data_IF_884478498064
#
_entry.id   IF_884478498064
#
_cell.length_a   1.000
_cell.length_b   1.000
_cell.length_c   1.000
_cell.angle_alpha   90.00
_cell.angle_beta   90.00
_cell.angle_gamma   90.00
#
_symmetry.space_group_name_H-M   'P 1'
#
loop_
_entity.id
_entity.type
_entity.pdbx_description
1 polymer ?
#
# COMPACT_ATOMS: atom_id res chain seq x y z
N UNK A 1 20.57 -16.77 -15.14
CA UNK A 1 20.72 -15.71 -14.49
C UNK A 1 19.36 -15.66 -13.94
N UNK A 2 18.66 -15.58 -12.78
CA UNK A 2 17.77 -15.24 -12.24
C UNK A 2 17.53 -13.95 -11.89
N UNK A 3 16.16 -13.24 -11.76
CA UNK A 3 15.38 -12.12 -11.89
C UNK A 3 14.43 -12.13 -10.93
N UNK A 4 14.06 -11.23 -10.31
CA UNK A 4 12.68 -11.23 -9.54
C UNK A 4 11.87 -9.54 -9.64
N UNK A 5 11.44 -9.46 -9.83
CA UNK A 5 10.38 -10.28 -10.98
C UNK A 5 11.06 -10.72 -12.14
N UNK A 6 10.93 -11.61 -12.53
CA UNK A 6 10.87 -12.02 -14.09
C UNK A 6 10.94 -10.82 -14.86
N UNK A 7 11.98 -10.56 -16.06
CA UNK A 7 12.10 -9.77 -16.91
C UNK A 7 11.00 -10.56 -18.28
N UNK A 8 9.63 -9.49 -18.53
CA UNK A 8 9.27 -9.70 -19.82
C UNK A 8 9.50 -9.95 -21.10
N UNK A 9 10.70 -9.71 -21.87
CA UNK A 9 11.74 -10.53 -22.56
C UNK A 9 13.01 -10.01 -22.39
N UNK A 10 13.71 -11.28 -22.94
CA UNK A 10 15.48 -11.74 -22.25
C UNK A 10 15.79 -12.18 -23.85
N UNK A 11 16.78 -11.74 -24.05
CA UNK A 11 17.31 -12.21 -25.54
C UNK A 11 18.57 -12.68 -24.89
N UNK A 12 18.39 -14.24 -24.75
CA UNK A 12 19.98 -14.91 -24.25
C UNK A 12 21.51 -14.13 -25.46
N UNK A 13 22.35 -14.30 -24.29
CA UNK A 13 23.23 -14.09 -25.30
C UNK A 13 24.36 -14.86 -24.40
N UNK A 14 26.26 -14.61 -25.10
CA UNK A 14 27.12 -14.89 -24.31
C UNK A 14 27.21 -14.84 -23.27
N UNK A 15 27.52 -15.32 -21.90
CA UNK A 15 27.92 -15.63 -20.22
C UNK A 15 28.72 -14.76 -20.17
N UNK A 16 29.04 -13.57 -19.85
CA UNK A 16 30.00 -12.33 -19.40
C UNK A 16 30.42 -12.21 -17.73
N UNK A 17 31.26 -11.95 -17.25
CA UNK A 17 31.18 -11.77 -15.80
C UNK A 17 30.48 -10.37 -15.19
N UNK A 18 29.83 -9.95 -14.25
CA UNK A 18 29.48 -9.04 -14.21
C UNK A 18 29.80 -8.71 -12.65
N UNK A 19 30.82 -7.88 -12.06
CA UNK A 19 31.05 -7.83 -10.87
C UNK A 19 30.56 -6.13 -10.37
N UNK A 20 30.53 -5.24 -10.90
CA UNK A 20 29.90 -4.05 -10.83
C UNK A 20 29.83 -2.80 -11.79
N UNK A 21 29.31 -1.61 -11.93
CA UNK A 21 29.96 -0.76 -13.10
C UNK A 21 30.20 0.73 -12.51
N UNK A 22 30.79 1.24 -13.92
CA UNK A 22 30.72 2.72 -13.60
C UNK A 22 29.10 3.12 -14.57
N UNK A 23 28.38 4.45 -14.08
CA UNK A 23 27.96 5.00 -14.79
C UNK A 23 28.56 6.18 -15.51
N UNK A 24 27.74 6.39 -16.62
CA UNK A 24 27.76 7.52 -17.38
C UNK A 24 26.05 8.02 -17.81
N UNK A 25 25.80 8.95 -17.23
CA UNK A 25 24.73 9.50 -17.66
C UNK A 25 24.65 10.43 -18.63
N UNK A 26 23.70 10.22 -19.38
CA UNK A 26 23.36 10.88 -20.81
C UNK A 26 21.65 11.81 -20.45
N UNK A 27 21.64 13.02 -20.38
CA UNK A 27 20.94 13.83 -20.08
C UNK A 27 20.79 14.21 -18.90
N UNK A 28 19.32 14.59 -18.54
CA UNK A 28 18.62 14.46 -16.97
C UNK A 28 18.54 13.10 -16.25
N UNK A 29 18.93 13.04 -15.15
CA UNK A 29 18.54 12.00 -14.71
C UNK A 29 18.28 12.06 -13.33
N UNK A 30 17.33 11.90 -12.78
CA UNK A 30 17.00 12.00 -11.41
C UNK A 30 17.58 11.50 -10.37
N UNK A 31 18.08 12.54 -9.31
CA UNK A 31 18.73 12.31 -8.09
C UNK A 31 18.67 11.02 -7.52
N UNK A 32 17.64 10.44 -7.81
CA UNK A 32 17.26 9.15 -6.75
C UNK A 32 18.43 8.32 -7.76
N UNK A 33 17.99 7.94 -8.73
CA UNK A 33 18.68 7.35 -9.64
C UNK A 33 20.29 7.05 -9.70
N UNK A 34 20.28 8.46 -9.28
CA UNK A 34 21.87 8.62 -9.44
C UNK A 34 22.08 8.40 -8.04
N UNK A 35 22.10 8.77 -6.90
CA UNK A 35 21.99 7.82 -5.32
C UNK A 35 21.84 6.20 -5.71
N UNK A 36 21.15 5.68 -6.40
CA UNK A 36 20.77 4.07 -6.39
C UNK A 36 22.15 3.43 -7.31
N UNK A 37 22.43 4.36 -7.92
CA UNK A 37 23.62 3.97 -9.27
C UNK A 37 24.89 4.25 -7.96
N UNK A 38 24.89 4.97 -6.95
CA UNK A 38 26.23 4.89 -5.78
C UNK A 38 26.28 3.58 -4.78
N UNK A 39 25.30 2.84 -4.98
CA UNK A 39 25.10 2.22 -4.27
C UNK A 39 25.71 0.61 -4.72
N UNK A 40 25.24 0.42 -6.07
CA UNK A 40 26.56 -0.42 -7.11
C UNK A 40 27.97 -0.50 -6.90
N UNK A 41 28.54 -1.98 -6.60
CA UNK A 41 29.68 -1.69 -6.17
C UNK A 41 30.77 -1.58 -7.64
N UNK A 42 31.88 -0.51 -7.62
CA UNK A 42 32.21 -0.27 -8.80
C UNK A 42 33.19 -1.31 -9.49
N UNK A 43 32.98 -1.47 -11.07
CA UNK A 43 33.65 -2.53 -11.74
C UNK A 43 33.79 -1.69 -13.09
N UNK A 44 34.59 -3.15 -14.12
CA UNK A 44 35.16 -2.63 -15.70
C UNK A 44 33.67 -2.56 -16.59
N UNK A 45 32.28 -2.77 -16.49
CA UNK A 45 31.46 -2.99 -16.87
C UNK A 45 31.06 -0.75 -17.25
N UNK A 46 31.10 -0.73 -18.05
CA UNK A 46 30.34 0.98 -18.53
C UNK A 46 28.88 0.90 -18.51
N UNK A 47 28.41 1.36 -17.95
CA UNK A 47 26.98 1.61 -18.14
C UNK A 47 26.57 3.22 -18.51
N UNK A 48 25.32 3.46 -19.52
CA UNK A 48 25.20 4.46 -20.11
C UNK A 48 23.61 4.59 -20.11
N UNK A 49 23.30 5.42 -19.32
CA UNK A 49 21.93 5.60 -18.77
C UNK A 49 21.22 6.57 -19.62
N UNK A 50 20.09 6.36 -20.36
CA UNK A 50 19.23 7.66 -21.24
C UNK A 50 18.10 7.53 -20.74
N UNK A 51 17.23 8.71 -20.64
CA UNK A 51 15.84 8.69 -20.59
C UNK A 51 15.14 9.48 -21.29
N UNK A 52 13.79 8.50 -21.99
CA UNK A 52 13.49 9.27 -23.35
C UNK A 52 12.44 10.45 -22.81
N UNK A 53 11.87 10.67 -22.31
CA UNK A 53 11.03 11.90 -21.58
C UNK A 53 9.70 11.32 -21.84
N UNK A 54 9.33 10.49 -22.24
CA UNK A 54 7.94 9.88 -22.47
C UNK A 54 7.01 9.46 -21.17
N UNK A 55 7.78 9.23 -19.82
CA UNK A 55 7.53 9.00 -18.89
C UNK A 55 7.06 7.45 -18.75
N UNK A 56 6.92 7.07 -17.24
CA UNK A 56 6.33 5.43 -17.46
C UNK A 56 7.73 4.27 -16.99
N UNK A 57 7.47 3.32 -16.06
CA UNK A 57 8.21 2.53 -15.60
C UNK A 57 9.31 1.34 -16.46
N UNK A 58 9.16 1.34 -17.56
CA UNK A 58 9.27 0.92 -19.02
C UNK A 58 11.04 1.10 -19.33
N UNK A 59 11.99 0.23 -19.75
CA UNK A 59 13.09 -0.28 -20.00
C UNK A 59 13.66 -1.15 -20.83
N UNK A 60 14.68 -0.42 -21.41
CA UNK A 60 15.64 -1.72 -22.18
C UNK A 60 17.11 -1.17 -21.92
N UNK A 61 17.52 -3.10 -21.44
CA UNK A 61 19.15 -2.84 -21.22
C UNK A 61 19.88 -3.69 -22.37
N UNK A 62 21.00 -3.07 -23.42
CA UNK A 62 21.34 -3.71 -24.12
C UNK A 62 23.19 -4.22 -23.57
N UNK A 63 23.65 -5.53 -24.21
CA UNK A 63 25.13 -5.80 -23.38
C UNK A 63 25.65 -5.52 -24.39
N UNK A 64 26.87 -5.46 -24.44
CA UNK A 64 27.58 -5.92 -25.20
C UNK A 64 29.14 -6.33 -24.32
N UNK A 65 30.16 -6.16 -25.07
CA UNK A 65 31.09 -7.29 -24.32
C UNK A 65 31.63 -6.51 -22.52
N UNK A 66 32.15 -5.25 -22.31
CA UNK A 66 32.62 -4.15 -21.12
C UNK A 66 31.14 -3.13 -20.87
N UNK A 67 30.29 -2.91 -21.67
CA UNK A 67 29.14 -2.29 -21.92
C UNK A 67 27.97 -2.60 -21.68
N UNK A 68 26.97 -1.67 -21.05
CA UNK A 68 25.78 -1.73 -21.01
C UNK A 68 24.88 -0.51 -21.35
N UNK A 69 23.98 -0.59 -21.81
CA UNK A 69 22.74 0.90 -22.80
C UNK A 69 21.61 0.35 -21.98
N UNK A 70 21.58 1.27 -21.23
CA UNK A 70 20.17 1.65 -20.37
C UNK A 70 19.62 2.86 -21.10
N UNK A 71 18.43 2.30 -21.51
CA UNK A 71 17.22 3.62 -22.79
C UNK A 71 16.22 3.21 -21.66
N UNK A 72 15.39 4.21 -20.75
CA UNK A 72 14.13 4.35 -20.27
C UNK A 72 13.27 4.41 -20.17
N UNK A 73 12.27 4.57 -20.15
CA UNK A 73 10.53 5.50 -20.54
C UNK A 73 10.75 7.24 -19.84
N UNK A 74 10.63 6.49 -18.63
CA UNK A 74 10.89 7.79 -17.36
C UNK A 74 11.61 7.22 -16.46
N UNK A 75 12.08 8.21 -15.55
CA UNK A 75 12.79 8.41 -14.23
C UNK A 75 12.92 7.17 -13.64
N UNK A 76 11.51 6.43 -13.21
CA UNK A 76 11.14 5.30 -12.65
C UNK A 76 11.67 3.53 -13.52
N UNK A 77 11.59 3.63 -14.60
CA UNK A 77 12.24 2.98 -15.54
C UNK A 77 13.41 3.05 -15.50
N UNK A 78 14.38 3.99 -15.23
CA UNK A 78 15.48 4.13 -14.80
C UNK A 78 16.23 3.61 -13.74
N UNK A 79 15.62 3.85 -12.56
CA UNK A 79 15.53 3.40 -11.41
C UNK A 79 15.38 1.62 -11.44
N UNK A 80 14.69 1.64 -11.61
CA UNK A 80 14.08 -0.41 -12.42
C UNK A 80 15.32 -1.19 -13.02
N UNK A 81 15.93 -0.51 -14.10
CA UNK A 81 16.60 -0.81 -14.94
C UNK A 81 17.92 -1.08 -14.01
N UNK A 82 18.75 0.03 -12.94
CA UNK A 82 19.60 -0.14 -12.26
C UNK A 82 19.19 -1.20 -10.98
N UNK A 83 18.03 -1.66 -10.42
CA UNK A 83 17.84 -2.87 -9.85
C UNK A 83 17.78 -3.94 -10.10
N UNK A 84 17.47 -3.58 -11.74
CA UNK A 84 17.89 -5.32 -12.54
C UNK A 84 19.42 -5.33 -12.71
N UNK A 85 20.03 -4.44 -12.90
CA UNK A 85 21.51 -4.34 -12.99
C UNK A 85 21.86 -4.83 -11.41
N UNK A 86 21.62 -4.32 -10.44
CA UNK A 86 22.16 -5.07 -8.76
C UNK A 86 21.91 -6.24 -9.17
N UNK A 87 20.66 -7.08 -9.60
CA UNK A 87 20.38 -8.42 -9.32
C UNK A 87 21.13 -8.97 -10.20
N UNK A 88 22.01 -9.10 -11.27
CA UNK A 88 22.66 -9.52 -12.57
C UNK A 88 24.30 -9.34 -11.97
N UNK A 89 24.54 -8.16 -11.09
CA UNK A 89 25.76 -7.94 -10.14
C UNK A 89 25.64 -9.36 -9.14
N UNK A 90 24.87 -9.38 -8.13
CA UNK A 90 24.74 -10.00 -7.16
C UNK A 90 24.67 -11.93 -7.82
N UNK A 91 24.12 -11.73 -9.30
CA UNK A 91 24.08 -13.15 -9.31
C UNK A 91 25.76 -13.48 -10.11
N UNK A 92 26.41 -12.50 -10.41
CA UNK A 92 28.03 -12.29 -11.00
C UNK A 92 28.44 -12.38 -11.99
N UNK A 93 27.19 -12.61 -12.66
CA UNK A 93 27.19 -12.83 -14.46
C UNK A 93 25.77 -12.24 -15.13
N UNK A 94 25.83 -11.96 -16.69
CA UNK A 94 25.14 -11.69 -17.09
C UNK A 94 25.38 -13.35 -18.26
N UNK A 95 23.76 -13.51 -18.62
CA UNK A 95 23.90 -14.00 -20.12
C UNK A 95 22.64 -13.63 -21.20
N UNK A 96 22.08 -12.63 -20.98
CA UNK A 96 21.91 -11.57 -21.81
C UNK A 96 22.30 -11.13 -22.51
N UNK A 97 21.79 -10.79 -24.18
CA UNK A 97 22.26 -9.81 -24.85
C UNK A 97 21.42 -8.59 -24.52
N UNK A 98 19.93 -8.55 -24.54
CA UNK A 98 19.40 -7.78 -24.37
C UNK A 98 17.68 -8.22 -23.30
N UNK A 99 17.81 -7.17 -22.65
CA UNK A 99 16.39 -7.13 -21.67
C UNK A 99 15.56 -6.19 -22.02
N UNK A 100 14.15 -6.59 -22.56
CA UNK A 100 12.76 -5.19 -22.65
C UNK A 100 11.89 -5.65 -21.13
N UNK A 101 12.25 -4.75 -20.43
CA UNK A 101 10.86 -5.00 -19.16
C UNK A 101 9.94 -3.93 -19.16
N UNK A 102 9.06 -4.17 -18.48
CA UNK A 102 8.08 -2.83 -18.33
C UNK A 102 6.81 -3.49 -18.03
N UNK A 103 6.34 -2.95 -16.44
CA UNK A 103 4.97 -3.58 -15.72
C UNK A 103 4.00 -3.58 -16.27
N UNK A 104 3.03 -5.02 -15.94
CA UNK A 104 1.50 -5.06 -16.26
C UNK A 104 1.11 -4.35 -15.44
N UNK A 105 1.02 -3.95 -14.27
CA UNK A 105 0.28 -2.99 -13.27
C UNK A 105 0.90 -1.84 -13.31
N UNK A 106 0.65 -0.53 -13.24
CA UNK A 106 1.17 0.99 -12.42
C UNK A 106 1.08 0.40 -11.04
N UNK A 107 0.23 0.06 -10.46
CA UNK A 107 -0.17 -0.11 -9.04
C UNK A 107 0.55 -1.98 -8.40
N UNK A 108 1.96 -1.46 -7.99
CA UNK A 108 2.24 -3.03 -7.21
C UNK A 108 2.56 -2.69 -6.26
N UNK A 109 2.12 -3.26 -4.87
CA UNK A 109 1.46 -2.59 -3.47
C UNK A 109 2.03 -3.97 -2.64
N UNK A 110 3.00 -3.49 -1.27
CA UNK A 110 2.40 -4.43 -0.30
C UNK A 110 1.32 -3.86 0.71
N UNK A 111 0.84 -4.39 1.10
CA UNK A 111 0.57 -4.25 2.66
C UNK A 111 0.61 -4.90 3.66
N UNK A 112 1.29 -4.73 4.52
CA UNK A 112 1.82 -4.86 5.71
C UNK A 112 1.27 -4.39 7.05
N UNK A 113 1.27 -5.43 7.76
CA UNK A 113 0.24 -5.31 9.42
C UNK A 113 1.21 -4.73 10.23
N UNK A 114 0.98 -4.01 10.64
CA UNK A 114 1.97 -3.30 11.68
C UNK A 114 1.25 -3.47 13.38
N UNK A 115 -0.01 -3.46 13.08
CA UNK A 115 -1.30 -3.23 14.44
C UNK A 115 -0.79 -4.52 15.16
N UNK A 116 -1.32 -5.86 14.56
CA UNK A 116 -1.34 -7.37 15.06
C UNK A 116 -0.11 -7.99 15.59
N UNK A 117 0.19 -8.28 16.77
CA UNK A 117 1.13 -8.59 17.29
C UNK A 117 2.41 -7.92 17.38
N UNK A 118 2.36 -6.97 16.71
CA UNK A 118 3.90 -6.03 17.15
C UNK A 118 4.34 -4.67 16.20
N UNK A 119 4.46 -3.79 16.15
CA UNK A 119 5.22 -2.54 15.34
C UNK A 119 6.72 -2.82 15.51
N UNK A 120 6.73 -2.83 13.98
CA UNK A 120 8.57 -2.61 13.72
C UNK A 120 9.20 -1.44 14.12
N UNK A 121 10.46 -1.72 14.47
CA UNK A 121 10.95 -0.52 13.96
C UNK A 121 11.43 -0.21 13.02
N UNK A 122 11.75 1.76 12.93
CA UNK A 122 11.52 2.46 11.73
C UNK A 122 13.06 1.78 10.70
N UNK A 123 14.09 1.41 11.35
CA UNK A 123 15.25 0.61 10.59
C UNK A 123 14.25 -1.04 9.81
N UNK A 124 13.57 -1.17 10.62
CA UNK A 124 13.11 -2.68 9.94
C UNK A 124 12.04 -2.68 8.72
N UNK A 125 11.39 -1.24 8.98
CA UNK A 125 10.43 -0.75 8.07
C UNK A 125 11.51 -0.42 6.45
N UNK A 126 12.56 0.27 7.11
CA UNK A 126 13.21 0.75 5.98
C UNK A 126 14.07 -0.42 5.31
N UNK A 127 14.21 -1.43 5.73
CA UNK A 127 14.59 -2.38 5.26
C UNK A 127 14.02 -3.12 4.12
N UNK A 128 12.33 -2.76 4.80
CA UNK A 128 11.25 -3.44 3.86
C UNK A 128 11.29 -2.98 2.82
N UNK A 129 11.66 -1.22 2.36
CA UNK A 129 11.02 -0.36 1.97
C UNK A 129 12.60 -0.70 0.57
N UNK A 130 13.80 -1.04 1.05
CA UNK A 130 14.92 -1.79 0.35
C UNK A 130 14.71 -2.67 -0.10
N UNK A 131 13.76 -3.85 0.11
CA UNK A 131 13.17 -5.17 -0.55
C UNK A 131 12.37 -4.63 -1.73
N UNK A 132 11.17 -4.48 -1.15
CA UNK A 132 10.12 -4.35 -2.18
C UNK A 132 10.61 -3.62 -3.29
N UNK A 133 11.58 -2.38 -3.22
CA UNK A 133 12.23 -1.30 -4.34
C UNK A 133 12.90 -2.44 -4.93
N UNK A 134 13.62 -3.04 -4.57
CA UNK A 134 14.61 -3.91 -5.24
C UNK A 134 14.08 -5.18 -5.96
N UNK A 135 12.56 -5.55 -5.85
CA UNK A 135 11.90 -6.54 -6.26
C UNK A 135 10.83 -5.38 -7.32
N UNK A 136 10.98 -3.86 -7.33
CA UNK A 136 10.06 -3.11 -8.31
C UNK A 136 8.56 -2.86 -7.95
N UNK A 137 8.16 -3.01 -6.48
CA UNK A 137 7.36 -2.67 -6.07
C UNK A 137 7.18 -1.57 -5.73
N UNK A 138 6.07 -0.61 -5.67
CA UNK A 138 6.28 0.89 -5.87
C UNK A 138 5.01 1.32 -4.83
N UNK A 139 4.65 0.48 -3.94
CA UNK A 139 3.31 1.12 -3.32
C UNK A 139 3.80 0.32 -1.90
N UNK A 140 3.63 1.07 -0.87
CA UNK A 140 3.74 0.33 0.87
C UNK A 140 2.45 0.85 1.08
N UNK A 141 1.74 0.43 1.79
CA UNK A 141 0.41 0.30 2.86
C UNK A 141 0.73 -0.27 4.32
N UNK A 142 0.48 0.63 5.61
CA UNK A 142 0.79 -0.24 6.65
C UNK A 142 -0.74 0.28 7.34
N UNK A 143 -1.19 -1.34 7.63
CA UNK A 143 -2.38 -1.23 8.22
C UNK A 143 -2.37 -0.97 9.61
N UNK A 144 -3.05 0.34 10.35
CA UNK A 144 -2.91 0.69 11.49
C UNK A 144 -5.07 1.02 12.07
N UNK A 145 -4.59 0.12 12.99
CA UNK A 145 -5.58 0.69 13.99
C UNK A 145 -5.71 1.01 15.31
N UNK A 146 -5.03 1.12 16.52
CA UNK A 146 -4.86 1.78 17.35
C UNK A 146 -3.14 1.96 17.79
N UNK A 147 -2.27 1.93 16.57
CA UNK A 147 -0.85 1.89 16.51
C UNK A 147 0.14 3.09 16.44
N UNK A 148 -1.16 4.43 16.50
CA UNK A 148 -0.72 5.32 16.38
C UNK A 148 -1.10 6.43 17.31
N UNK A 149 -0.49 7.24 17.98
CA UNK A 149 -0.78 8.00 19.05
C UNK A 149 -1.60 9.44 18.94
N UNK A 150 -2.87 8.81 18.09
CA UNK A 150 -3.73 10.09 18.36
C UNK A 150 -4.28 10.20 19.87
N UNK A 151 -4.73 11.69 19.66
CA UNK A 151 -5.06 12.22 20.51
C UNK A 151 -5.79 11.89 21.93
N UNK A 152 -6.65 11.13 20.94
CA UNK A 152 -8.12 10.66 21.50
C UNK A 152 -7.92 9.07 21.99
N UNK A 153 -6.45 8.21 21.37
CA UNK A 153 -6.76 7.45 22.14
C UNK A 153 -5.65 6.92 23.34
N UNK A 154 -5.60 8.09 24.19
CA UNK A 154 -4.60 8.76 25.26
C UNK A 154 -4.60 7.00 25.82
N UNK A 155 -3.55 6.28 25.93
CA UNK A 155 -3.35 5.36 27.14
C UNK A 155 -3.71 4.04 26.54
N UNK A 156 -4.10 3.75 24.94
CA UNK A 156 -4.64 2.31 24.71
C UNK A 156 -2.77 2.14 23.46
N UNK A 157 -2.33 2.88 22.53
CA UNK A 157 -1.52 2.96 22.21
C UNK A 157 0.15 2.53 22.80
N UNK A 158 -0.18 3.33 23.93
CA UNK A 158 0.95 2.81 25.29
C UNK A 158 1.51 1.80 25.38
N UNK A 159 -0.12 0.78 25.40
CA UNK A 159 0.57 -1.01 25.99
C UNK A 159 0.75 -1.46 24.98
N UNK A 160 0.79 -1.55 23.61
CA UNK A 160 1.11 -2.08 22.26
C UNK A 160 2.46 -1.50 21.24
N UNK A 161 2.94 -0.50 21.90
CA UNK A 161 3.48 0.20 20.56
C UNK A 161 3.15 0.68 19.98
N UNK A 162 3.86 1.96 19.39
CA UNK A 162 3.54 3.01 18.12
C UNK A 162 4.33 3.41 17.61
N UNK A 163 4.03 3.84 16.26
CA UNK A 163 5.00 4.88 15.28
C UNK A 163 4.16 5.73 15.22
N UNK A 164 5.42 6.32 15.56
CA UNK A 164 5.55 8.08 15.78
C UNK A 164 5.36 8.66 14.42
N UNK A 165 4.49 9.80 14.47
CA UNK A 165 5.07 10.99 13.00
C UNK A 165 6.21 11.18 12.58
N UNK A 166 7.11 11.55 13.51
CA UNK A 166 8.39 11.72 13.22
C UNK A 166 8.55 10.25 12.18
N UNK A 167 8.20 9.50 12.41
CA UNK A 167 8.93 8.22 11.90
C UNK A 167 8.26 7.89 10.67
N UNK A 168 6.75 8.05 10.81
CA UNK A 168 5.86 8.42 9.56
C UNK A 168 6.56 8.67 8.77
N UNK A 169 6.81 10.39 8.92
CA UNK A 169 7.62 11.08 7.53
C UNK A 169 8.63 10.63 7.69
N UNK A 170 10.05 10.53 8.36
CA UNK A 170 11.45 9.74 7.91
C UNK A 170 10.72 8.52 7.16
N UNK A 171 9.98 7.63 6.87
CA UNK A 171 9.28 6.27 6.64
C UNK A 171 9.19 6.95 4.83
N UNK A 172 7.89 7.93 4.88
CA UNK A 172 7.51 8.71 3.60
C UNK A 172 8.67 9.44 2.75
N UNK A 173 9.32 10.28 3.43
CA UNK A 173 10.09 10.13 2.98
C UNK A 173 11.36 9.07 1.71
N UNK A 174 11.63 7.94 2.82
CA UNK A 174 12.62 6.86 2.47
C UNK A 174 12.19 6.29 1.57
N UNK A 175 10.53 6.49 1.10
CA UNK A 175 9.63 5.52 0.48
C UNK A 175 10.11 6.54 -0.85
N UNK A 176 9.86 7.66 -0.66
CA UNK A 176 9.67 8.73 -2.01
C UNK A 176 11.52 8.07 -2.37
N UNK A 177 12.42 8.64 -1.93
CA UNK A 177 13.88 8.23 -2.81
C UNK A 177 13.91 6.90 -3.10
N UNK A 178 13.20 5.90 -2.63
CA UNK A 178 13.14 4.45 -3.48
C UNK A 178 12.34 4.08 -4.11
N UNK A 179 11.33 5.19 -5.09
CA UNK A 179 10.15 5.14 -5.68
C UNK A 179 9.52 4.08 -4.99
N UNK A 180 9.05 4.38 -4.24
CA UNK A 180 7.54 3.81 -3.33
C UNK A 180 6.75 4.71 -2.82
N UNK A 181 5.39 4.55 -3.00
CA UNK A 181 4.44 5.38 -2.63
C UNK A 181 4.00 4.91 -1.07
N UNK A 182 4.57 6.03 -0.48
CA UNK A 182 3.90 5.10 1.11
C UNK A 182 2.26 5.52 1.35
N UNK A 183 1.47 4.69 0.88
CA UNK A 183 -0.13 5.36 1.35
C UNK A 183 -0.90 4.88 2.62
N UNK A 184 -1.07 6.02 2.92
CA UNK A 184 -1.91 6.18 4.57
C UNK A 184 -2.90 4.71 4.47
N UNK A 185 -2.87 4.36 5.43
CA UNK A 185 -4.15 3.20 5.70
C UNK A 185 -4.37 3.41 7.46
N UNK A 186 -5.68 3.57 7.25
CA UNK A 186 -6.62 3.70 8.58
C UNK A 186 -7.67 3.14 8.56
N UNK A 187 -8.38 2.19 9.30
CA UNK A 187 -9.41 1.61 10.07
C UNK A 187 -11.01 2.86 10.51
N UNK A 188 -11.36 2.75 9.35
CA UNK A 188 -12.05 4.14 9.72
C UNK A 188 -14.11 3.84 10.10
N UNK A 189 -14.16 2.36 9.91
CA UNK A 189 -15.78 1.82 10.81
C UNK A 189 -15.59 0.74 11.07
N UNK A 190 -15.11 -0.68 10.37
CA UNK A 190 -14.58 -1.28 11.35
C UNK A 190 -13.53 -1.51 11.99
N UNK A 191 -13.08 -2.32 12.83
CA UNK A 191 -11.58 -2.51 13.43
C UNK A 191 -11.27 -1.47 14.24
N UNK A 192 -12.03 -0.93 15.24
CA UNK A 192 -12.26 0.08 16.24
C UNK A 192 -12.40 -0.28 17.72
N UNK A 193 -11.91 -1.58 17.63
CA UNK A 193 -12.34 -2.32 18.91
C UNK A 193 -11.83 -1.81 20.18
N UNK A 194 -10.23 -1.19 19.94
CA UNK A 194 -9.19 -0.36 20.88
C UNK A 194 -9.95 0.52 21.60
N UNK A 195 -10.57 1.49 20.05
CA UNK A 195 -10.78 3.16 20.61
C UNK A 195 -12.64 2.90 21.20
N UNK A 196 -13.57 1.75 21.10
CA UNK A 196 -15.06 1.56 20.90
C UNK A 196 -14.62 0.81 22.60
N UNK A 197 -13.82 0.28 23.34
CA UNK A 197 -14.04 -0.70 24.08
C UNK A 197 -13.09 0.35 25.22
N UNK A 198 -12.46 1.67 24.91
CA UNK A 198 -12.65 2.81 26.08
C UNK A 198 -13.52 3.22 26.98
N UNK A 199 -13.64 3.57 28.02
CA UNK A 199 -14.56 4.61 28.78
C UNK A 199 -15.16 5.89 27.83
N UNK A 200 -14.14 6.04 27.66
CA UNK A 200 -14.54 8.01 26.84
C UNK A 200 -15.44 6.99 25.22
N UNK A 201 -15.27 6.38 24.74
CA UNK A 201 -15.90 6.14 23.26
C UNK A 201 -17.05 4.86 23.43
N UNK A 202 -16.91 4.20 24.22
CA UNK A 202 -17.78 3.07 24.52
C UNK A 202 -19.26 3.24 23.54
N UNK A 203 -19.72 4.61 24.25
CA UNK A 203 -20.50 4.97 23.48
C UNK A 203 -21.35 5.24 22.38
N UNK A 204 -20.23 4.82 21.26
CA UNK A 204 -19.78 4.96 19.86
C UNK A 204 -20.08 3.39 19.24
N UNK A 205 -19.66 2.67 20.40
CA UNK A 205 -19.84 1.02 19.48
C UNK A 205 -21.61 0.70 19.19
N UNK A 206 -21.36 -0.11 17.85
CA UNK A 206 -22.62 -0.22 17.58
C UNK A 206 -23.62 -1.39 18.60
N UNK A 207 -22.75 -2.03 19.30
CA UNK A 207 -23.65 -2.94 20.24
C UNK A 207 -23.05 -2.08 21.84
N UNK A 208 -24.44 -1.75 22.26
CA UNK A 208 -24.21 -1.22 23.46
C UNK A 208 -23.81 -2.11 24.61
N UNK A 209 -23.01 -1.59 25.82
CA UNK A 209 -23.25 -2.46 27.38
C UNK A 209 -22.04 -3.72 27.33
N UNK A 210 -21.58 -3.58 26.16
CA UNK A 210 -20.22 -4.40 26.11
C UNK A 210 -19.20 -4.18 26.96
N UNK A 211 -18.96 -5.28 28.17
CA UNK A 211 -17.90 -5.05 28.74
C UNK A 211 -16.78 -6.32 28.80
N UNK A 212 -15.34 -6.49 28.09
CA UNK A 212 -15.06 -7.39 27.94
C UNK A 212 -13.61 -7.09 28.90
N UNK A 213 -14.01 -8.34 29.63
CA UNK A 213 -13.07 -9.05 30.62
C UNK A 213 -11.61 -9.64 29.96
N UNK A 214 -12.21 -10.51 29.14
CA UNK A 214 -11.30 -11.29 28.50
C UNK A 214 -11.91 -11.74 27.37
N UNK A 215 -11.65 -10.93 25.93
CA UNK A 215 -12.07 -11.42 24.86
C UNK A 215 -10.99 -11.98 23.66
N UNK A 216 -11.45 -13.19 22.74
CA UNK A 216 -10.58 -13.66 22.27
C UNK A 216 -10.84 -13.20 20.55
N UNK A 217 -10.23 -13.38 19.60
CA UNK A 217 -10.26 -12.53 18.74
C UNK A 217 -11.72 -12.48 18.07
N UNK A 218 -12.60 -13.82 18.09
CA UNK A 218 -13.82 -13.81 17.33
C UNK A 218 -14.83 -12.65 17.83
N UNK A 219 -15.03 -12.93 19.85
CA UNK A 219 -15.58 -11.47 19.99
C UNK A 219 -15.25 -10.47 19.95
N UNK A 220 -14.24 -9.95 19.29
CA UNK A 220 -13.35 -8.43 19.44
C UNK A 220 -14.23 -8.22 17.81
N UNK A 221 -14.21 -9.12 17.05
CA UNK A 221 -14.94 -8.96 15.37
C UNK A 221 -16.17 -8.72 15.57
N UNK A 222 -16.72 -8.79 16.88
CA UNK A 222 -18.67 -8.76 17.04
C UNK A 222 -18.83 -7.57 17.95
N UNK A 223 -17.63 -6.58 17.94
CA UNK A 223 -17.61 -5.53 19.14
C UNK A 223 -16.41 -4.25 18.09
N UNK A 224 -16.46 -4.16 17.06
CA UNK A 224 -15.63 -3.03 17.11
C UNK A 224 -16.13 -2.69 15.53
N UNK A 225 -17.26 -2.28 15.17
CA UNK A 225 -17.85 -1.48 14.16
C UNK A 225 -18.28 0.11 14.97
N UNK A 226 -18.10 1.29 14.90
CA UNK A 226 -18.59 2.53 15.27
C UNK A 226 -20.11 2.55 14.82
N UNK A 227 -20.63 3.44 15.42
CA UNK A 227 -22.22 3.46 15.13
C UNK A 227 -22.76 4.39 13.83
N UNK A 228 -22.93 4.29 13.35
CA UNK A 228 -23.18 4.52 11.88
C UNK A 228 -24.45 5.77 12.08
N UNK A 229 -25.08 5.67 12.76
CA UNK A 229 -26.37 6.62 12.91
C UNK A 229 -25.81 8.15 13.83
N UNK A 230 -24.62 7.76 14.75
CA UNK A 230 -24.36 8.87 16.01
C UNK A 230 -23.72 9.75 15.04
N UNK A 231 -24.12 10.77 14.86
CA UNK A 231 -23.29 11.80 14.32
C UNK A 231 -21.42 12.09 15.13
N UNK A 232 -21.25 12.44 15.62
CA UNK A 232 -20.17 11.86 16.81
C UNK A 232 -19.59 10.99 16.18
N UNK A 233 -19.80 9.79 15.32
CA UNK A 233 -18.82 9.16 14.73
C UNK A 233 -18.09 9.46 13.58
N UNK A 234 -18.81 9.99 12.82
CA UNK A 234 -18.02 10.82 11.99
C UNK A 234 -17.04 11.94 12.26
N UNK A 235 -17.35 12.89 13.32
CA UNK A 235 -16.34 13.68 13.58
C UNK A 235 -15.31 13.19 14.72
N UNK A 236 -15.39 12.00 15.17
CA UNK A 236 -14.16 11.47 15.63
C UNK A 236 -13.50 10.45 14.74
N UNK A 237 -14.19 9.86 13.60
CA UNK A 237 -13.18 9.73 12.48
C UNK A 237 -12.23 10.93 11.84
N UNK A 238 -13.17 11.66 11.37
CA UNK A 238 -12.33 13.17 10.91
C UNK A 238 -11.15 13.61 11.98
N UNK A 239 -11.13 13.37 12.89
CA UNK A 239 -10.14 13.98 13.90
C UNK A 239 -8.88 12.93 13.59
N UNK A 240 -9.42 11.72 13.45
CA UNK A 240 -8.15 11.07 13.49
C UNK A 240 -7.36 11.06 12.33
N UNK A 241 -8.24 11.54 10.89
CA UNK A 241 -7.71 11.37 9.71
C UNK A 241 -6.95 12.61 9.61
N UNK A 242 -7.50 14.08 10.10
CA UNK A 242 -6.77 15.45 10.43
C UNK A 242 -5.40 15.07 11.17
N UNK A 243 -5.36 13.82 11.76
CA UNK A 243 -4.04 13.66 12.88
C UNK A 243 -2.89 12.67 12.02
N UNK A 244 -3.64 12.26 11.25
CA UNK A 244 -3.00 11.16 10.34
C UNK A 244 -2.36 11.52 8.56
N UNK A 245 -3.41 11.81 7.91
CA UNK A 245 -3.33 12.24 6.97
C UNK A 245 -2.25 12.71 6.45
N UNK A 246 -2.04 14.51 7.23
CA UNK A 246 -1.01 15.33 6.40
C UNK A 246 0.57 14.90 7.18
N UNK A 247 0.73 13.82 7.44
CA UNK A 247 2.12 12.77 7.47
C UNK A 247 2.41 12.24 6.34
N UNK A 248 2.17 12.36 5.29
CA UNK A 248 1.85 11.16 3.32
C UNK A 248 1.92 12.41 2.60
N UNK A 249 2.83 12.29 1.69
CA UNK A 249 2.88 13.26 0.62
C UNK A 249 1.98 12.27 -0.63
N UNK A 250 1.65 10.87 0.12
CA UNK A 250 0.53 10.35 -1.45
C UNK A 250 -0.76 11.01 -1.13
N UNK A 251 -1.31 10.67 -2.73
CA UNK A 251 -2.65 11.56 -3.13
C UNK A 251 -3.33 10.45 -2.82
N UNK A 252 -3.15 9.57 -2.18
CA UNK A 252 -4.59 7.97 -1.35
C UNK A 252 -4.81 8.34 -0.78
N UNK A 253 -5.58 7.87 0.34
CA UNK A 253 -5.79 7.18 1.50
C UNK A 253 -7.22 6.04 1.96
N UNK A 254 -6.40 5.09 2.16
CA UNK A 254 -7.25 3.86 2.06
C UNK A 254 -7.80 4.10 3.49
N UNK A 255 -9.04 3.75 3.59
CA UNK A 255 -10.22 4.23 5.16
C UNK A 255 -10.53 3.43 5.30
N UNK A 256 -10.18 2.04 4.92
CA UNK A 256 -10.18 0.65 5.31
C UNK A 256 -11.94 0.11 5.47
N UNK A 257 -12.69 0.07 6.36
CA UNK A 257 -13.96 -0.10 6.28
C UNK A 257 -14.50 -1.60 5.92
N UNK A 258 -13.38 -2.12 6.34
CA UNK A 258 -13.64 -3.70 6.51
C UNK A 258 -14.48 -4.72 7.62
N UNK A 259 -15.21 -5.68 6.87
CA UNK A 259 -15.64 -6.81 8.23
C UNK A 259 -16.39 -5.90 8.84
N UNK A 260 -17.19 -4.93 8.79
CA UNK A 260 -18.17 -4.45 9.58
C UNK A 260 -19.37 -5.53 10.24
N UNK A 261 -18.69 -6.36 11.15
CA UNK A 261 -19.63 -8.11 11.17
C UNK A 261 -20.91 -7.13 12.07
N UNK A 262 -20.94 -6.37 12.86
CA UNK A 262 -21.41 -6.20 14.02
C UNK A 262 -22.48 -5.30 13.51
N UNK A 263 -22.88 -4.25 12.95
CA UNK A 263 -23.32 -3.24 12.09
C UNK A 263 -24.72 -3.85 11.27
N UNK A 264 -25.48 -3.01 12.37
CA UNK A 264 -26.87 -3.32 12.45
C UNK A 264 -27.39 -4.56 13.19
N UNK A 265 -26.62 -4.61 14.38
CA UNK A 265 -27.04 -5.75 14.97
C UNK A 265 -27.15 -5.54 16.72
N UNK A 266 -26.80 -3.80 16.63
CA UNK A 266 -27.26 -3.30 17.90
C UNK A 266 -28.12 -1.61 17.82
N UNK A 267 -27.39 -1.01 17.78
CA UNK A 267 -27.63 0.24 17.55
C UNK A 267 -28.51 0.82 16.55
N UNK A 268 -28.01 0.19 15.24
CA UNK A 268 -28.60 0.60 13.76
C UNK A 268 -29.79 -0.97 13.66
N UNK A 269 -30.11 -1.54 14.69
CA UNK A 269 -30.80 -2.75 14.36
C UNK A 269 -32.43 -2.30 13.73
N UNK A 270 -32.70 -3.46 12.54
CA UNK A 270 -33.64 -3.18 11.95
C UNK A 270 -33.49 -1.94 11.00
N UNK A 271 -32.26 -1.22 11.03
CA UNK A 271 -32.00 -0.87 9.46
C UNK A 271 -30.88 -1.82 8.26
N UNK A 272 -31.33 -0.96 7.00
CA UNK A 272 -30.49 -2.01 5.91
C UNK A 272 -29.25 -2.08 6.32
N UNK A 273 -28.48 -2.81 6.07
CA UNK A 273 -26.88 -3.09 6.14
C UNK A 273 -26.55 -2.48 5.44
N UNK A 274 -26.52 -2.90 4.18
CA UNK A 274 -26.05 -2.44 2.78
C UNK A 274 -26.29 -0.91 2.68
N UNK A 275 -27.21 -0.03 2.75
CA UNK A 275 -27.62 1.35 2.62
C UNK A 275 -27.03 1.57 3.98
N UNK A 276 -26.52 1.56 5.29
CA UNK A 276 -26.65 1.68 6.28
C UNK A 276 -24.73 1.96 5.99
N UNK A 277 -24.38 1.05 5.42
CA UNK A 277 -22.72 1.08 5.40
C UNK A 277 -22.45 2.21 4.13
N UNK A 278 -23.19 2.30 3.01
CA UNK A 278 -22.80 2.90 2.13
C UNK A 278 -22.95 4.24 1.92
N UNK A 279 -23.79 4.69 2.84
CA UNK A 279 -23.77 6.14 3.36
C UNK A 279 -23.12 6.88 4.62
N UNK A 280 -22.68 5.86 5.59
CA UNK A 280 -21.11 5.93 6.61
C UNK A 280 -19.79 6.00 5.90
N UNK A 281 -19.90 4.70 4.42
CA UNK A 281 -18.90 5.18 3.66
C UNK A 281 -18.50 6.24 2.93
N UNK A 282 -19.60 6.90 1.97
CA UNK A 282 -19.69 8.04 1.55
C UNK A 282 -19.18 9.29 2.04
N UNK A 283 -19.72 9.19 3.27
CA UNK A 283 -19.39 10.40 4.84
C UNK A 283 -17.77 10.64 4.74
N UNK A 284 -17.17 9.58 4.96
CA UNK A 284 -15.63 9.19 5.37
C UNK A 284 -14.65 9.87 3.82
N UNK A 285 -15.45 9.06 2.93
CA UNK A 285 -14.81 9.13 1.57
C UNK A 285 -14.65 10.67 0.81
N UNK A 286 -16.24 11.57 1.15
CA UNK A 286 -16.33 13.09 0.60
C UNK A 286 -15.33 13.75 1.50
N UNK A 287 -15.04 13.29 2.71
CA UNK A 287 -14.27 13.90 3.89
C UNK A 287 -12.66 13.98 3.05
N UNK A 288 -12.23 12.94 3.28
CA UNK A 288 -10.93 12.45 2.55
C UNK A 288 -10.74 12.97 1.39
N UNK A 289 -11.74 13.21 0.41
CA UNK A 289 -11.64 14.12 -0.87
C UNK A 289 -11.69 15.73 -1.18
N UNK A 290 -11.95 15.90 0.25
CA UNK A 290 -11.84 17.58 0.41
C UNK A 290 -10.47 17.62 1.07
N UNK A 291 -9.71 16.91 1.53
CA UNK A 291 -8.48 17.05 1.99
C UNK A 291 -7.66 16.89 0.51
N UNK A 292 -8.16 16.62 -0.27
CA UNK A 292 -7.69 16.66 -1.94
C UNK A 292 -6.80 14.90 -2.10
N UNK A 293 -7.63 13.89 -1.63
CA UNK A 293 -7.08 12.74 -1.41
C UNK A 293 -7.99 11.99 -2.15
N UNK A 294 -7.86 10.52 -3.06
CA UNK A 294 -8.14 9.75 -3.13
C UNK A 294 -8.58 8.46 -2.30
N UNK A 295 -9.78 8.48 -2.05
CA UNK A 295 -10.28 7.36 -1.18
C UNK A 295 -9.98 6.15 -1.52
N UNK A 296 -9.89 5.05 -0.85
CA UNK A 296 -9.45 3.81 -1.27
C UNK A 296 -10.07 3.02 0.07
N UNK A 297 -10.87 1.58 0.09
CA UNK A 297 -11.49 0.74 0.86
C UNK A 297 -11.02 -0.93 0.60
N UNK A 298 -11.46 -1.42 1.70
CA UNK A 298 -12.00 -2.85 1.25
C UNK A 298 -13.11 -3.02 0.78
N UNK A 299 -13.06 -4.01 -0.45
CA UNK A 299 -14.45 -4.60 -1.18
C UNK A 299 -15.33 -5.77 -0.79
N UNK A 300 -14.80 -6.51 0.33
CA UNK A 300 -14.98 -7.35 1.42
C UNK A 300 -16.77 -7.14 1.30
N UNK A 301 -17.24 -5.92 2.31
CA UNK A 301 -18.74 -5.69 2.26
C UNK A 301 -19.68 -5.52 1.63
N UNK A 302 -18.95 -4.84 0.50
CA UNK A 302 -19.61 -4.44 -1.04
C UNK A 302 -20.02 -5.63 -1.65
N UNK A 303 -19.15 -6.85 -1.91
CA UNK A 303 -19.38 -8.36 -1.97
C UNK A 303 -20.53 -8.73 -1.75
N UNK A 304 -21.13 -8.52 -0.46
CA UNK A 304 -22.46 -9.17 -0.30
C UNK A 304 -23.33 -8.44 -0.29
N UNK A 305 -23.68 -7.25 -1.21
CA UNK A 305 -24.10 -5.96 -1.47
C UNK A 305 -24.00 -5.28 -3.00
N UNK A 306 -24.19 -6.59 -4.06
CA UNK A 306 -23.80 -5.67 -5.24
C UNK A 306 -24.39 -4.90 -6.00
N UNK A 307 -25.94 -5.05 -5.46
CA UNK A 307 -26.29 -3.91 -6.07
C UNK A 307 -26.40 -2.23 -5.54
N UNK A 308 -25.77 -2.24 -4.63
CA UNK A 308 -24.91 -0.71 -4.03
C UNK A 308 -24.11 -0.48 -4.56
N UNK A 309 -23.31 -1.44 -5.02
CA UNK A 309 -21.94 -0.67 -5.73
C UNK A 309 -21.98 0.50 -6.17
N UNK A 310 -22.94 0.84 -7.00
CA UNK A 310 -22.87 2.37 -7.72
C UNK A 310 -23.17 3.38 -6.81
N UNK A 311 -23.71 3.16 -5.79
CA UNK A 311 -23.99 4.31 -4.76
C UNK A 311 -23.20 4.28 -4.12
N UNK A 312 -21.73 3.69 -4.15
CA UNK A 312 -20.43 4.24 -3.83
C UNK A 312 -19.97 5.59 -4.38
N UNK A 313 -19.47 6.56 -4.18
CA UNK A 313 -18.75 7.54 -4.57
C UNK A 313 -17.63 6.96 -5.75
N UNK A 314 -17.78 7.68 -6.71
CA UNK A 314 -17.00 6.62 -8.12
C UNK A 314 -15.60 7.24 -7.82
N UNK A 315 -15.14 7.92 -7.39
CA UNK A 315 -13.50 8.37 -6.87
C UNK A 315 -13.04 7.56 -5.92
N UNK A 316 -13.77 6.42 -5.36
CA UNK A 316 -13.25 5.11 -4.40
C UNK A 316 -13.17 4.30 -5.41
N UNK A 317 -11.61 3.57 -4.85
CA UNK A 317 -10.69 2.79 -5.09
C UNK A 317 -10.99 1.83 -4.78
N UNK A 318 -11.39 0.42 -4.81
CA UNK A 318 -11.90 -1.11 -3.98
C UNK A 318 -10.48 -1.66 -4.09
N UNK A 319 -10.61 -2.10 -3.32
CA UNK A 319 -9.52 -3.04 -2.63
C UNK A 319 -9.63 -4.42 -2.93
N UNK A 320 -10.01 -5.12 -3.69
CA UNK A 320 -10.11 -6.77 -3.54
C UNK A 320 -9.17 -7.66 -2.95
N UNK A 321 -9.24 -8.28 -1.65
CA UNK A 321 -8.20 -9.20 -0.98
C UNK A 321 -9.10 -10.51 -1.19
N UNK A 322 -8.67 -11.56 -0.66
CA UNK A 322 -8.82 -12.86 -0.50
C UNK A 322 -7.18 -13.59 -0.17
N UNK A 323 -7.47 -14.59 0.83
CA UNK A 323 -6.62 -15.33 1.19
C UNK A 323 -6.77 -16.90 0.94
N UNK A 324 -7.66 -17.24 -0.06
CA UNK A 324 -8.20 -18.47 -1.00
C UNK A 324 -6.73 -18.47 -1.83
N UNK A 325 -6.25 -19.94 -1.44
CA UNK A 325 -5.43 -20.05 -3.04
C UNK A 325 -5.79 -20.63 -3.92
N UNK A 326 -7.41 -20.67 -4.11
CA UNK A 326 -8.08 -20.63 -5.70
C UNK A 326 -8.70 -19.83 -5.56
N UNK A 327 -8.70 -18.39 -5.14
CA UNK A 327 -9.98 -17.43 -5.11
C UNK A 327 -10.92 -17.21 -5.92
N UNK A 328 -12.14 -17.06 -5.46
CA UNK A 328 -13.18 -17.14 -6.87
C UNK A 328 -13.05 -15.49 -7.42
N UNK A 329 -13.03 -15.55 -8.50
CA UNK A 329 -13.23 -14.24 -9.80
C UNK A 329 -14.67 -13.45 -8.91
N UNK A 330 -14.80 -13.75 -8.38
CA UNK A 330 -16.12 -13.09 -7.95
C UNK A 330 -16.49 -11.47 -7.56
N UNK A 331 -15.66 -11.56 -6.46
CA UNK A 331 -15.25 -9.52 -6.12
C UNK A 331 -15.00 -8.74 -7.30
N UNK A 332 -13.91 -9.64 -8.04
CA UNK A 332 -12.88 -8.83 -9.05
C UNK A 332 -14.07 -8.47 -10.21
N UNK A 333 -15.18 -9.33 -10.49
CA UNK A 333 -16.16 -9.03 -11.50
C UNK A 333 -16.95 -8.09 -11.25
N UNK A 334 -17.75 -8.35 -9.70
CA UNK A 334 -18.48 -7.14 -9.47
C UNK A 334 -18.26 -5.93 -9.23
N UNK A 335 -16.54 -5.22 -9.32
CA UNK A 335 -16.25 -3.76 -9.71
C UNK A 335 -16.07 -3.65 -10.88
N UNK A 336 -15.55 -4.43 -11.31
CA UNK A 336 -15.27 -4.43 -13.01
C UNK A 336 -16.49 -4.56 -13.52
N UNK A 337 -17.71 -4.83 -13.54
CA UNK A 337 -19.33 -4.91 -14.22
C UNK A 337 -19.66 -3.76 -13.72
N UNK A 338 -19.34 -2.91 -12.70
CA UNK A 338 -19.85 -1.61 -12.02
C UNK A 338 -18.78 -0.90 -12.58
N UNK A 339 -18.39 -0.53 -13.17
CA UNK A 339 -16.95 0.03 -13.81
C UNK A 339 -15.94 1.02 -12.76
N UNK A 340 -15.96 0.47 -11.79
CA UNK A 340 -15.44 0.36 -10.55
C UNK A 340 -14.07 0.73 -10.45
N UNK A 341 -13.17 1.49 -10.25
CA UNK A 341 -11.63 1.71 -10.11
C UNK A 341 -11.72 0.39 -9.28
N UNK A 342 -10.44 -0.51 -9.05
CA UNK A 342 -9.75 -1.67 -8.27
C UNK A 342 -8.56 -1.81 -7.93
N UNK A 343 -7.84 -2.45 -7.15
CA UNK A 343 -6.64 -3.20 -6.54
C UNK A 343 -7.04 -4.49 -6.23
N UNK A 344 -6.63 -5.67 -6.94
CA UNK A 344 -6.35 -6.99 -6.50
C UNK A 344 -5.05 -7.43 -5.63
N UNK A 345 -5.70 -7.55 -4.01
CA UNK A 345 -4.89 -7.79 -2.89
C UNK A 345 -4.99 -9.13 -2.94
N UNK A 346 -4.10 -10.33 -3.35
CA UNK A 346 -4.09 -11.73 -2.66
C UNK A 346 -3.38 -11.80 -1.66
N UNK A 347 -3.56 -12.39 -0.64
CA UNK A 347 -3.00 -13.21 0.36
C UNK A 347 -1.56 -13.91 0.51
N UNK A 348 -1.14 -13.45 1.15
CA UNK A 348 0.43 -14.14 1.05
C UNK A 348 0.27 -15.26 2.50
N UNK A 349 -0.29 -16.37 2.14
CA UNK A 349 -0.54 -17.26 3.24
C UNK A 349 0.91 -18.17 2.84
#
# INVERSE_FOLDING_TARGET
MYLIPEVKDLKKGNRRKINGCKFIFNGEIDERVIKLCEKVPCGDTQVTITVDGKGGDGYKIKFSDKRAEICADGQSGAFYAVQTLRQIIKNGYCDAEEINDAPDFHARGLYFDITRGRVPKIETLKKLVDLISYCKINMLQLYVEHVFPFKEYNGIYQRNGYITPEEIKELDKYCHENFVELVPSLSCFGHLYELLNSEKYNYLCEIENYKPETVDWNERMLHHTIDASNPQSIEVIKSLINQYSPLFTSDKFNICCDETFDLCNGRNIGRDKGKTYVDFVNKVASYVKSLGKTPMMWGDVMCNHPELINEVDNDVIFLSWRYDKNPSPDMIKSFYNSDKKQYVCPGVN
#
